data_IF_311460140424
#
_entry.id   IF_311460140424
#
_cell.length_a   1.000
_cell.length_b   1.000
_cell.length_c   1.000
_cell.angle_alpha   90.00
_cell.angle_beta   90.00
_cell.angle_gamma   90.00
#
_symmetry.space_group_name_H-M   'P 1'
#
loop_
_entity.id
_entity.type
_entity.pdbx_description
1 polymer ?
#
# COMPACT_ATOMS: atom_id res chain seq x y z
N UNK A 1 10.62 5.76 10.91
CA UNK A 1 9.84 5.24 9.78
C UNK A 1 8.42 4.61 10.02
N UNK A 2 7.71 5.33 9.95
CA UNK A 2 5.84 4.03 9.92
C UNK A 2 5.58 3.66 9.01
N UNK A 3 5.43 2.77 8.51
CA UNK A 3 4.57 2.69 7.23
C UNK A 3 3.18 1.59 7.62
N UNK A 4 1.64 2.28 7.32
CA UNK A 4 0.69 1.56 7.22
C UNK A 4 0.18 0.74 6.31
N UNK A 5 0.22 -0.37 5.35
CA UNK A 5 -0.57 -0.43 4.35
C UNK A 5 -1.78 -1.39 4.68
N UNK A 6 -2.98 -0.47 4.20
CA UNK A 6 -4.13 -0.82 4.18
C UNK A 6 -4.43 -1.43 2.84
N UNK A 7 -5.27 -2.38 3.79
CA UNK A 7 -5.62 -3.28 2.27
C UNK A 7 -6.89 -4.03 2.36
N UNK A 8 -7.48 -3.75 1.05
CA UNK A 8 -8.84 -5.02 1.15
C UNK A 8 -9.20 -5.72 0.70
N UNK A 9 -9.73 -6.84 1.51
CA UNK A 9 -9.46 -8.11 1.47
C UNK A 9 -8.32 -9.03 2.44
N UNK A 10 -8.59 -9.99 3.34
CA UNK A 10 -7.79 -10.80 3.70
C UNK A 10 -7.10 -11.70 2.84
N UNK A 11 -5.70 -11.92 3.38
CA UNK A 11 -4.78 -13.37 2.77
C UNK A 11 -5.46 -14.50 3.21
N UNK A 12 -5.84 -15.45 2.25
CA UNK A 12 -6.51 -16.64 2.59
C UNK A 12 -5.54 -17.80 2.94
N UNK A 13 -4.62 -17.53 1.45
CA UNK A 13 -4.01 -18.41 0.85
C UNK A 13 -2.68 -18.38 1.80
N UNK A 14 -1.96 -19.67 2.09
CA UNK A 14 -0.63 -19.87 3.15
C UNK A 14 0.49 -18.83 2.43
N UNK A 15 0.67 -19.45 1.18
CA UNK A 15 1.99 -18.45 -0.11
C UNK A 15 1.71 -17.35 0.41
N UNK A 16 0.93 -16.54 0.20
CA UNK A 16 1.08 -15.13 0.08
C UNK A 16 1.01 -14.50 1.68
N UNK A 17 0.34 -15.21 3.03
CA UNK A 17 0.73 -14.64 3.86
C UNK A 17 2.07 -14.94 4.55
N UNK A 18 2.91 -15.76 4.06
CA UNK A 18 4.14 -16.62 4.29
C UNK A 18 5.18 -14.99 3.09
N UNK A 19 4.88 -15.18 2.20
CA UNK A 19 5.34 -14.10 1.52
C UNK A 19 5.19 -12.48 1.88
N UNK A 20 4.23 -12.45 2.12
CA UNK A 20 4.13 -10.89 3.19
C UNK A 20 5.12 -10.75 4.44
N UNK A 21 4.67 -11.61 5.26
CA UNK A 21 5.35 -12.09 6.79
C UNK A 21 6.55 -12.25 6.48
N UNK A 22 7.79 -12.53 5.57
CA UNK A 22 8.75 -12.52 5.30
C UNK A 22 9.40 -11.05 4.89
N UNK A 23 8.83 -10.63 4.02
CA UNK A 23 8.94 -8.72 3.90
C UNK A 23 8.72 -8.14 5.47
N UNK A 24 7.84 -8.10 6.17
CA UNK A 24 7.02 -7.48 7.52
C UNK A 24 8.73 -7.73 8.14
N UNK A 25 8.98 -8.98 8.19
CA UNK A 25 10.13 -9.48 9.31
C UNK A 25 11.72 -8.33 8.89
N UNK A 26 11.59 -8.41 7.64
CA UNK A 26 12.67 -7.82 7.02
C UNK A 26 12.86 -6.59 7.15
N UNK A 27 11.44 -5.96 7.16
CA UNK A 27 11.56 -4.09 7.37
C UNK A 27 11.56 -4.01 8.76
N UNK A 28 11.72 -4.65 9.12
CA UNK A 28 11.36 -4.57 10.96
C UNK A 28 13.01 -3.55 11.38
N UNK A 29 14.20 -3.52 11.04
CA UNK A 29 15.23 -3.01 11.12
C UNK A 29 14.98 -1.45 10.83
N UNK A 30 14.39 -1.65 9.69
CA UNK A 30 14.03 -0.27 8.74
C UNK A 30 12.78 0.71 9.55
N UNK A 31 12.11 -0.03 9.77
CA UNK A 31 10.54 0.95 9.89
C UNK A 31 9.91 -0.46 10.47
N UNK A 32 8.95 0.56 11.61
CA UNK A 32 7.81 -0.11 12.24
C UNK A 32 6.67 -0.07 11.12
N UNK A 33 6.33 -1.13 10.94
CA UNK A 33 5.48 -1.76 9.39
C UNK A 33 4.23 -2.29 9.81
N UNK A 34 2.83 -2.21 9.58
CA UNK A 34 2.05 -2.41 9.80
C UNK A 34 1.18 -3.15 8.76
N UNK A 35 -0.15 -4.22 8.60
CA UNK A 35 -0.86 -4.08 7.58
C UNK A 35 -2.33 -3.99 7.91
N UNK A 36 -3.51 -3.61 7.79
CA UNK A 36 -4.70 -3.35 7.73
C UNK A 36 -5.73 -3.95 7.33
N UNK A 37 -6.06 -4.92 7.46
CA UNK A 37 -6.42 -5.84 6.70
C UNK A 37 -8.24 -5.05 6.29
N UNK A 38 -8.74 -4.48 5.33
CA UNK A 38 -10.41 -4.10 5.41
C UNK A 38 -10.96 -5.44 5.23
N UNK A 39 -12.49 -5.32 5.23
CA UNK A 39 -12.94 -6.69 5.00
C UNK A 39 -13.46 -6.41 3.21
N UNK A 40 -13.16 -7.37 2.59
CA UNK A 40 -13.98 -6.93 0.90
C UNK A 40 -15.39 -7.58 1.19
N UNK A 41 -16.13 -6.61 0.72
CA UNK A 41 -17.49 -6.79 0.25
C UNK A 41 -18.14 -6.79 -0.69
N UNK A 42 -18.41 -8.17 -1.24
CA UNK A 42 -19.44 -9.06 -2.27
C UNK A 42 -20.92 -7.94 -2.52
N UNK A 43 -20.45 -7.36 -3.75
CA UNK A 43 -21.03 -6.52 -4.42
C UNK A 43 -22.66 -6.98 -4.25
N UNK A 44 -22.91 -8.66 -4.68
CA UNK A 44 -24.18 -9.53 -4.64
C UNK A 44 -25.01 -8.71 -2.85
N UNK A 45 -24.00 -8.55 -1.74
CA UNK A 45 -24.62 -8.46 -0.94
C UNK A 45 -24.41 -6.85 -0.03
N UNK A 46 -23.66 -6.28 -1.12
CA UNK A 46 -24.13 -4.65 -0.40
C UNK A 46 -25.07 -3.57 -1.34
N UNK A 47 -25.79 -4.52 -2.39
CA UNK A 47 -26.84 -3.65 -3.56
C UNK A 47 -25.98 -3.18 -4.77
N UNK A 48 -24.91 -3.67 -5.18
CA UNK A 48 -23.91 -3.24 -6.40
C UNK A 48 -22.61 -2.90 -5.98
N UNK A 49 -21.85 -3.00 -7.04
CA UNK A 49 -20.49 -2.36 -7.05
C UNK A 49 -20.22 -1.22 -6.84
N UNK A 50 -20.91 0.09 -6.72
CA UNK A 50 -20.67 0.89 -5.88
C UNK A 50 -21.14 0.90 -4.60
N UNK A 51 -22.62 0.68 -3.76
CA UNK A 51 -22.68 0.19 -2.74
C UNK A 51 -21.22 -0.25 -1.87
N UNK A 52 -20.81 -1.58 -2.94
CA UNK A 52 -19.46 -2.30 -1.99
C UNK A 52 -18.50 -1.39 -2.11
N UNK A 53 -18.31 -0.53 -3.19
CA UNK A 53 -16.83 0.69 -2.84
C UNK A 53 -16.79 1.62 -2.22
N UNK A 54 -18.30 2.02 -1.98
CA UNK A 54 -18.41 2.89 -0.75
C UNK A 54 -18.35 2.34 0.83
N UNK A 55 -18.58 0.89 0.85
CA UNK A 55 -18.41 0.99 2.30
C UNK A 55 -17.05 -0.02 2.50
N UNK A 56 -16.51 -0.22 1.37
CA UNK A 56 -14.70 -0.45 1.30
C UNK A 56 -14.29 1.19 1.71
N UNK A 57 -14.64 2.07 0.85
CA UNK A 57 -13.73 3.25 0.89
C UNK A 57 -14.10 4.07 2.28
N UNK A 58 -15.24 4.20 2.94
CA UNK A 58 -15.14 4.08 4.38
C UNK A 58 -14.61 3.42 5.31
N UNK A 59 -14.69 2.11 5.09
CA UNK A 59 -13.47 1.28 6.32
C UNK A 59 -11.75 1.87 5.80
N UNK A 60 -11.61 1.97 4.72
CA UNK A 60 -10.29 2.10 4.49
C UNK A 60 -10.18 3.71 4.50
N UNK A 61 -10.82 4.74 4.55
CA UNK A 61 -10.20 5.90 5.27
C UNK A 61 -10.42 6.17 6.82
N UNK A 62 -11.33 4.91 7.26
CA UNK A 62 -11.26 5.07 8.66
C UNK A 62 -9.98 4.25 9.35
N UNK A 63 -8.85 3.28 8.50
CA UNK A 63 -7.92 3.14 8.86
C UNK A 63 -7.05 3.19 8.79
N UNK A 64 -7.10 4.85 8.21
CA UNK A 64 -5.68 5.20 7.56
C UNK A 64 -5.48 6.28 9.11
N UNK A 65 -4.12 6.52 9.11
CA UNK A 65 -3.13 7.69 10.40
C UNK A 65 -3.67 8.63 9.84
N UNK A 66 -4.39 9.51 10.84
CA UNK A 66 -4.68 10.86 10.16
C UNK A 66 -3.33 11.94 9.74
N UNK A 67 -2.75 11.87 10.19
CA UNK A 67 -1.15 12.45 10.30
C UNK A 67 -0.49 12.33 9.18
N UNK A 68 -0.63 10.53 8.42
CA UNK A 68 0.26 9.93 7.34
C UNK A 68 -0.02 10.53 6.31
N UNK A 69 1.15 10.83 5.30
CA UNK A 69 1.57 11.26 3.78
C UNK A 69 1.10 9.60 3.24
N UNK A 70 -0.71 9.73 2.71
CA UNK A 70 -1.19 8.70 1.88
C UNK A 70 -1.05 8.65 0.67
N UNK A 71 -0.64 7.31 0.08
CA UNK A 71 0.12 6.79 -1.24
C UNK A 71 -0.94 5.67 -1.68
N UNK A 72 -2.06 6.38 -3.14
CA UNK A 72 -2.61 4.88 -3.31
C UNK A 72 -2.32 4.49 -4.17
N UNK A 73 -2.02 2.98 -4.14
CA UNK A 73 -1.68 2.16 -4.84
C UNK A 73 -2.98 2.12 -6.11
N UNK A 74 -2.61 2.61 -7.57
CA UNK A 74 -3.55 2.69 -9.10
C UNK A 74 -2.63 2.64 -10.40
N UNK A 75 -3.25 2.09 -11.37
CA UNK A 75 -2.96 1.70 -12.53
C UNK A 75 -2.50 2.79 -13.28
N UNK A 76 -3.12 4.31 -13.35
CA UNK A 76 -2.75 4.99 -13.87
C UNK A 76 -1.80 6.15 -12.93
N UNK A 77 -1.64 5.51 -11.44
CA UNK A 77 -0.81 6.77 -10.41
C UNK A 77 0.77 6.90 -11.20
N UNK A 78 1.32 7.32 -10.51
CA UNK A 78 2.80 7.33 -10.73
C UNK A 78 4.06 6.70 -10.95
N UNK A 79 4.61 5.94 -12.31
CA UNK A 79 5.44 5.07 -12.13
C UNK A 79 6.88 5.43 -11.51
N UNK A 80 7.56 4.43 -10.40
CA UNK A 80 8.69 4.83 -10.26
C UNK A 80 9.22 4.03 -10.16
N UNK A 81 10.85 3.88 -10.64
CA UNK A 81 11.88 3.11 -10.40
C UNK A 81 12.51 2.86 -9.09
N UNK A 82 12.84 1.78 -8.49
CA UNK A 82 13.36 1.33 -7.17
C UNK A 82 13.57 2.47 -6.46
N UNK A 83 15.11 2.94 -6.93
CA UNK A 83 15.12 4.09 -6.93
C UNK A 83 14.73 5.26 -6.71
N UNK A 84 13.81 5.46 -7.25
CA UNK A 84 12.80 6.88 -7.58
C UNK A 84 11.74 7.07 -6.31
N UNK A 85 11.47 5.49 -5.67
CA UNK A 85 10.60 5.42 -5.01
C UNK A 85 11.26 5.48 -3.68
N UNK A 86 12.46 4.98 -3.68
CA UNK A 86 13.22 5.13 -1.97
C UNK A 86 13.46 6.88 -2.11
N UNK A 87 14.18 7.42 -3.15
CA UNK A 87 14.36 8.96 -3.08
C UNK A 87 12.94 9.56 -3.23
N UNK A 88 11.96 9.38 -3.13
CA UNK A 88 10.60 9.82 -2.34
C UNK A 88 10.26 9.59 -1.13
N UNK A 89 10.48 8.50 -0.96
CA UNK A 89 10.32 8.80 0.73
C UNK A 89 11.34 9.53 1.16
N UNK A 90 12.68 9.51 1.06
CA UNK A 90 13.56 9.92 2.05
C UNK A 90 13.44 11.46 1.64
N UNK A 91 13.10 12.18 0.28
CA UNK A 91 12.57 13.42 0.40
C UNK A 91 10.92 13.69 1.31
N UNK A 92 10.36 12.93 1.51
CA UNK A 92 9.43 13.32 2.04
C UNK A 92 10.10 13.39 3.64
N UNK A 93 10.84 12.42 4.32
CA UNK A 93 11.07 12.48 5.15
C UNK A 93 11.83 13.34 5.69
N UNK A 94 12.84 14.18 4.79
CA UNK A 94 13.49 15.30 5.33
C UNK A 94 12.84 16.12 4.66
N UNK A 95 11.02 16.34 5.19
CA UNK A 95 10.29 17.77 5.34
C UNK A 95 9.48 17.58 6.58
N UNK A 96 10.23 16.31 7.31
CA UNK A 96 9.41 16.16 8.66
C UNK A 96 8.44 15.44 8.50
N UNK A 97 8.06 14.11 6.81
CA UNK A 97 6.96 13.02 7.22
C UNK A 97 7.29 11.82 7.84
N UNK A 98 7.11 11.33 8.78
CA UNK A 98 7.50 10.41 9.79
C UNK A 98 6.64 9.13 9.25
N UNK A 99 5.12 8.77 8.92
CA UNK A 99 4.45 8.48 8.77
C UNK A 99 3.72 8.32 7.57
N UNK A 100 4.17 6.86 6.77
CA UNK A 100 2.88 6.81 5.59
C UNK A 100 2.08 5.83 5.53
N UNK A 101 1.30 6.05 5.22
CA UNK A 101 0.05 5.30 4.58
C UNK A 101 0.20 4.63 3.34
N UNK A 102 0.38 3.24 2.77
CA UNK A 102 -0.46 2.96 1.09
C UNK A 102 -1.25 2.08 1.51
N UNK A 103 -2.36 2.27 0.31
CA UNK A 103 -3.78 2.04 0.05
C UNK A 103 -3.57 0.77 -0.94
N UNK A 104 -4.05 -0.38 -0.76
CA UNK A 104 -4.87 -1.19 -2.04
C UNK A 104 -5.94 -1.19 -1.75
N UNK A 105 -6.84 -0.99 -2.80
CA UNK A 105 -8.10 -1.05 -3.20
C UNK A 105 -8.62 -3.20 -3.52
N UNK A 106 -9.85 -2.76 -3.24
CA UNK A 106 -10.57 -3.98 -4.13
C UNK A 106 -10.58 -4.29 -5.23
N UNK A 107 -11.22 -5.30 -5.45
CA UNK A 107 -10.90 -5.96 -7.23
C UNK A 107 -11.51 -4.66 -8.04
N UNK A 108 -12.59 -3.69 -7.66
CA UNK A 108 -13.03 -2.91 -8.19
C UNK A 108 -12.84 -1.31 -8.00
N UNK A 109 -11.69 -1.46 -7.47
CA UNK A 109 -10.83 -0.27 -7.17
C UNK A 109 -11.38 0.62 -5.39
N UNK A 110 -11.49 1.82 -6.03
CA UNK A 110 -11.89 2.43 -4.86
C UNK A 110 -12.36 3.65 -4.93
N UNK A 111 -13.09 4.42 -3.88
CA UNK A 111 -13.91 5.55 -4.47
C UNK A 111 -13.39 6.82 -4.60
N UNK A 112 -14.69 8.18 -4.67
CA UNK A 112 -13.85 9.06 -4.48
C UNK A 112 -13.12 9.74 -3.28
N UNK A 113 -13.55 9.20 -2.05
CA UNK A 113 -13.17 9.77 -0.95
C UNK A 113 -11.95 9.27 -0.49
N UNK A 114 -11.48 7.75 -0.96
CA UNK A 114 -9.63 7.43 -0.98
C UNK A 114 -9.16 8.15 -1.82
N UNK A 115 -9.86 8.24 -3.24
CA UNK A 115 -8.60 9.33 -4.01
C UNK A 115 -8.39 10.80 -3.47
N UNK A 116 -9.41 11.01 -3.16
CA UNK A 116 -9.51 12.28 -2.69
C UNK A 116 -8.44 12.53 -0.97
N UNK A 117 -8.73 11.58 -0.57
CA UNK A 117 -7.63 11.70 0.93
C UNK A 117 -5.95 11.16 0.60
N UNK A 118 -6.00 10.88 -0.91
CA UNK A 118 -4.67 10.22 -1.20
C UNK A 118 -3.93 11.51 -1.75
N UNK A 119 -2.21 11.20 -0.68
CA UNK A 119 -1.51 12.93 -1.19
C UNK A 119 -0.90 12.63 -2.61
N UNK A 120 -0.76 11.34 -2.77
CA UNK A 120 -0.23 10.95 -4.57
C UNK A 120 -0.10 9.56 -4.93
N UNK A 121 -0.48 9.48 -5.61
CA UNK A 121 -0.50 7.85 -6.14
C UNK A 121 0.31 7.15 -7.01
N UNK A 122 0.75 6.16 -6.97
CA UNK A 122 2.39 5.06 -7.34
C UNK A 122 1.06 3.99 -8.44
N UNK A 123 2.20 3.90 -8.99
CA UNK A 123 1.59 2.54 -10.34
C UNK A 123 2.68 2.02 -9.93
N UNK A 124 2.40 0.33 -9.85
CA UNK A 124 3.57 -0.50 -10.63
C UNK A 124 3.22 -1.10 -11.86
N UNK A 125 2.56 0.18 -12.62
CA UNK A 125 3.22 -0.44 -14.41
C UNK A 125 1.78 -0.58 -14.89
N UNK A 126 1.31 -0.48 -15.95
CA UNK A 126 -0.22 -0.53 -16.91
C UNK A 126 -0.66 -2.17 -16.36
N UNK A 127 -0.02 -2.97 -16.13
CA UNK A 127 -0.54 -4.49 -16.39
C UNK A 127 -1.04 -4.54 -14.64
N UNK A 128 -2.57 -5.16 -14.61
CA UNK A 128 -3.39 -4.83 -13.52
C UNK A 128 -2.89 -6.46 -12.60
N UNK A 129 -2.25 -6.10 -11.51
CA UNK A 129 -1.67 -6.94 -10.50
C UNK A 129 -2.87 -7.19 -9.60
N UNK A 130 -3.86 -8.89 -9.30
CA UNK A 130 -3.91 -8.80 -8.09
C UNK A 130 -3.95 -8.44 -6.93
N UNK A 131 -4.84 -8.03 -5.93
CA UNK A 131 -4.43 -7.11 -4.27
C UNK A 131 -3.60 -7.96 -4.44
N UNK A 132 -4.21 -9.12 -3.81
CA UNK A 132 -2.95 -9.78 -3.10
C UNK A 132 -1.43 -9.91 -3.51
N UNK A 133 -1.16 -10.20 -4.49
CA UNK A 133 0.38 -9.61 -5.21
C UNK A 133 0.53 -8.44 -5.23
N UNK A 134 0.05 -7.64 -5.47
CA UNK A 134 -0.07 -6.30 -5.26
C UNK A 134 0.87 -5.78 -3.91
N UNK A 135 0.30 -6.47 -2.72
CA UNK A 135 0.66 -6.40 -1.48
C UNK A 135 2.14 -7.10 -1.26
N UNK A 136 2.41 -8.11 -2.04
CA UNK A 136 3.39 -8.54 -1.43
C UNK A 136 4.81 -7.74 -2.53
N UNK A 137 4.45 -7.25 -3.70
CA UNK A 137 5.44 -6.20 -4.19
C UNK A 137 5.37 -4.93 -3.64
N UNK A 138 4.35 -4.77 -3.36
CA UNK A 138 5.02 -3.29 -2.62
C UNK A 138 5.42 -3.91 -1.14
N UNK A 139 5.09 -4.39 -0.19
CA UNK A 139 6.33 -4.76 0.89
C UNK A 139 7.70 -5.32 0.46
N UNK A 140 8.15 -5.95 -0.47
CA UNK A 140 8.95 -5.95 -1.06
C UNK A 140 9.86 -4.75 -1.21
N UNK A 141 9.18 -3.87 -2.06
CA UNK A 141 9.65 -2.69 -2.79
C UNK A 141 9.59 -1.51 -1.67
N UNK A 142 9.32 -1.28 -0.51
CA UNK A 142 9.38 -0.81 0.52
C UNK A 142 10.81 -1.51 1.37
N UNK A 143 10.87 -2.85 1.25
CA UNK A 143 11.90 -2.87 1.69
C UNK A 143 13.31 -2.66 0.99
N UNK A 144 13.26 -2.86 -0.43
CA UNK A 144 13.93 -2.43 -1.53
C UNK A 144 14.18 -1.19 -1.78
N UNK A 145 13.08 -0.33 -1.20
CA UNK A 145 13.57 1.32 -0.71
C UNK A 145 14.64 1.49 0.48
N UNK A 146 13.88 0.60 1.38
CA UNK A 146 14.92 1.19 2.91
C UNK A 146 16.56 0.94 2.54
N UNK A 147 16.75 -0.50 2.17
CA UNK A 147 18.03 -0.66 1.54
C UNK A 147 18.74 0.14 0.76
N UNK A 148 17.91 0.58 -0.41
CA UNK A 148 18.75 1.92 -1.15
C UNK A 148 19.14 3.12 -0.67
N UNK A 149 18.03 3.21 0.04
CA UNK A 149 18.40 4.92 1.09
C UNK A 149 19.79 4.21 2.20
N UNK A 150 19.74 2.97 2.79
CA UNK A 150 20.75 3.58 3.52
C UNK A 150 22.10 3.01 3.20
N UNK A 151 22.37 2.70 1.52
CA UNK A 151 23.56 2.14 0.69
C UNK A 151 23.83 0.98 0.94
N UNK A 152 23.01 -0.11 1.57
CA UNK A 152 22.94 -1.58 1.69
C UNK A 152 22.85 -2.51 0.41
N UNK A 153 23.52 -3.75 0.27
CA UNK A 153 23.49 -4.34 -0.99
C UNK A 153 22.04 -5.05 -0.18
N UNK A 154 21.43 -5.00 -1.94
CA UNK A 154 20.25 -5.39 -2.28
C UNK A 154 19.59 -5.44 -3.44
N UNK A 155 19.86 -3.94 -3.78
CA UNK A 155 19.34 -3.59 -5.56
C UNK A 155 21.04 -3.60 -6.49
N UNK A 156 20.50 -4.50 -7.38
CA UNK A 156 21.51 -4.81 -8.43
C UNK A 156 21.40 -3.84 -9.69
#
# INVERSE_FOLDING_TARGET
MKFTIVAVGKLKERFWVDACGEYLKRLQPYAQTRVVEVADVDPARAGGVEAAREREGAAIVAALPEAAHVVLLAIEGKERSSVGLSQRIDALALRGMSDFAFVIGGSDGVNDAVRARADETLSFGPITLPHNLARVVLLEQLYRSQKISRGEPYHK
#
